data_IF_448692638964
#
_entry.id   IF_448692638964
#
_cell.length_a   1.000
_cell.length_b   1.000
_cell.length_c   1.000
_cell.angle_alpha   90.00
_cell.angle_beta   90.00
_cell.angle_gamma   90.00
#
_symmetry.space_group_name_H-M   'P 1'
#
loop_
_entity.id
_entity.type
_entity.pdbx_description
1 polymer ?
#
# COMPACT_ATOMS: atom_id res chain seq x y z
N UNK A 1 -6.93 36.45 55.90
CA UNK A 1 -7.19 37.47 55.01
C UNK A 1 -6.18 37.86 53.92
N UNK A 2 -6.72 36.46 53.15
CA UNK A 2 -7.13 37.24 51.24
C UNK A 2 -5.81 38.13 50.89
N UNK A 3 -5.96 37.66 49.38
CA UNK A 3 -6.38 36.83 48.48
C UNK A 3 -5.16 37.93 47.01
N UNK A 4 -4.69 37.38 46.15
CA UNK A 4 -4.46 36.83 45.17
C UNK A 4 -4.50 36.29 43.89
N UNK A 5 -5.32 35.95 42.91
CA UNK A 5 -5.10 35.05 42.23
C UNK A 5 -4.04 35.93 40.62
N UNK A 6 -3.88 34.74 40.11
CA UNK A 6 -3.50 34.53 38.93
C UNK A 6 -3.58 33.32 37.77
N UNK A 7 -4.26 32.60 37.47
CA UNK A 7 -4.65 31.44 36.80
C UNK A 7 -3.39 32.13 35.60
N UNK A 8 -2.89 31.40 35.07
CA UNK A 8 -2.35 31.13 33.80
C UNK A 8 -2.36 29.85 32.92
N UNK A 9 -3.79 29.87 32.68
CA UNK A 9 -4.49 28.57 31.81
C UNK A 9 -4.05 28.86 30.04
N UNK A 10 -3.00 28.65 30.08
CA UNK A 10 -2.07 28.56 28.51
C UNK A 10 -2.46 27.73 27.77
N UNK A 11 -3.85 27.61 27.46
CA UNK A 11 -4.40 26.39 26.35
C UNK A 11 -3.40 26.85 25.07
N UNK A 12 -2.36 26.37 25.13
CA UNK A 12 -2.26 26.09 23.46
C UNK A 12 -2.66 25.29 22.85
N UNK A 13 -3.58 25.91 21.94
CA UNK A 13 -4.39 25.91 20.92
C UNK A 13 -2.98 24.82 19.99
N UNK A 14 -2.85 23.21 19.64
CA UNK A 14 -2.34 22.41 19.00
C UNK A 14 -3.30 22.77 17.74
N UNK A 15 -2.94 23.94 16.55
CA UNK A 15 -3.29 23.26 15.66
C UNK A 15 -2.95 21.85 14.59
N UNK A 16 -4.27 21.24 14.43
CA UNK A 16 -3.79 19.75 13.74
C UNK A 16 -3.49 20.64 12.62
N UNK A 17 -2.21 20.24 12.36
CA UNK A 17 -1.82 20.43 11.06
C UNK A 17 -1.95 18.71 10.17
N UNK A 18 -2.40 18.77 9.43
CA UNK A 18 -3.54 17.77 8.56
C UNK A 18 -2.11 17.11 8.40
N UNK A 19 -1.83 15.83 8.81
CA UNK A 19 -0.37 14.77 7.91
C UNK A 19 -0.45 15.07 6.79
N UNK A 20 0.71 14.82 6.14
CA UNK A 20 0.89 15.46 4.47
C UNK A 20 0.62 14.10 3.59
N UNK A 21 -0.21 14.42 2.77
CA UNK A 21 -0.85 13.59 1.50
C UNK A 21 0.41 12.50 1.53
N UNK A 22 -0.37 11.37 0.85
CA UNK A 22 0.78 10.45 0.34
C UNK A 22 1.46 10.84 -0.75
N UNK A 23 0.89 11.75 -1.90
CA UNK A 23 1.54 12.17 -3.03
C UNK A 23 2.70 13.07 -2.54
N UNK A 24 2.00 14.09 -1.36
CA UNK A 24 3.59 15.20 -0.81
C UNK A 24 4.76 14.34 -0.13
N UNK A 25 4.21 12.79 0.38
CA UNK A 25 5.68 12.24 0.66
C UNK A 25 6.15 11.93 0.22
N UNK A 26 5.74 11.41 -1.14
CA UNK A 26 6.67 11.33 -2.38
C UNK A 26 7.62 12.07 -3.25
N UNK A 27 6.89 13.04 -3.20
CA UNK A 27 7.16 14.10 -3.67
C UNK A 27 8.72 15.13 -3.14
N UNK A 28 8.73 14.55 -1.55
CA UNK A 28 9.82 14.54 -0.82
C UNK A 28 10.95 13.67 -1.00
N UNK A 29 10.56 12.13 -1.18
CA UNK A 29 11.43 11.31 -1.46
C UNK A 29 11.97 11.64 -3.21
N UNK A 30 11.14 11.87 -4.29
CA UNK A 30 11.42 12.53 -5.40
C UNK A 30 12.36 13.79 -5.28
N UNK A 31 12.60 14.19 -4.31
CA UNK A 31 13.38 15.94 -4.48
C UNK A 31 15.09 14.91 -3.31
N UNK A 32 14.33 14.53 -2.79
CA UNK A 32 15.68 13.73 -2.26
C UNK A 32 16.46 12.88 -3.02
N UNK A 33 16.14 11.96 -4.08
CA UNK A 33 17.03 11.34 -4.86
C UNK A 33 17.25 12.15 -5.58
N UNK A 34 16.77 13.71 -6.28
CA UNK A 34 17.39 14.29 -7.08
C UNK A 34 18.59 14.93 -6.38
N UNK A 35 18.89 14.64 -5.34
CA UNK A 35 19.58 15.74 -4.54
C UNK A 35 20.70 14.37 -4.23
N UNK A 36 20.31 13.51 -3.77
CA UNK A 36 21.53 12.19 -3.19
C UNK A 36 21.81 11.33 -4.40
N UNK A 37 21.07 11.10 -5.60
CA UNK A 37 21.93 10.18 -6.78
C UNK A 37 22.35 10.88 -7.73
N UNK A 38 22.96 10.16 -8.65
CA UNK A 38 23.53 10.19 -9.92
C UNK A 38 22.29 11.24 -11.00
N UNK A 39 22.05 11.77 -11.72
CA UNK A 39 21.08 12.31 -12.74
C UNK A 39 21.28 11.10 -13.23
N UNK A 40 22.05 9.86 -13.54
CA UNK A 40 21.87 8.48 -14.49
C UNK A 40 20.70 7.88 -13.18
N UNK A 41 21.15 7.96 -12.48
CA UNK A 41 20.45 6.63 -11.65
C UNK A 41 19.17 7.49 -11.72
N UNK A 42 18.41 8.82 -11.29
CA UNK A 42 17.07 10.03 -11.00
C UNK A 42 16.30 9.20 -12.83
N UNK A 43 17.35 9.27 -13.83
CA UNK A 43 16.77 9.78 -15.43
C UNK A 43 16.17 8.10 -15.39
N UNK A 44 17.07 6.97 -15.09
CA UNK A 44 16.71 5.41 -14.85
C UNK A 44 14.89 5.16 -14.14
N UNK A 45 15.32 5.86 -13.08
CA UNK A 45 14.63 5.39 -12.52
C UNK A 45 13.38 5.70 -12.53
N UNK A 46 12.83 7.04 -13.00
CA UNK A 46 12.08 8.34 -13.52
C UNK A 46 11.43 6.62 -15.23
N UNK A 47 12.63 6.99 -16.12
CA UNK A 47 12.00 6.33 -17.08
C UNK A 47 11.63 4.86 -17.00
N UNK A 48 11.70 4.20 -16.18
CA UNK A 48 11.59 2.93 -15.28
C UNK A 48 10.15 2.43 -15.36
N UNK A 49 9.89 3.42 -14.19
CA UNK A 49 8.34 4.23 -13.73
C UNK A 49 7.39 4.59 -14.96
N UNK A 50 7.68 5.23 -15.85
CA UNK A 50 7.34 5.63 -17.42
C UNK A 50 6.90 4.46 -17.92
N UNK A 51 8.02 3.42 -17.98
CA UNK A 51 7.64 2.21 -19.11
C UNK A 51 6.64 1.35 -18.61
N UNK A 52 6.63 1.41 -16.99
CA UNK A 52 5.53 0.58 -16.91
C UNK A 52 4.15 1.12 -16.48
N UNK A 53 3.67 1.97 -16.78
CA UNK A 53 2.30 2.76 -17.60
C UNK A 53 2.20 2.73 -18.54
N UNK A 54 3.16 2.54 -19.48
CA UNK A 54 3.31 2.63 -20.87
C UNK A 54 2.49 0.81 -21.02
N UNK A 55 3.15 -0.11 -20.30
CA UNK A 55 3.45 -1.40 -20.34
C UNK A 55 2.04 -1.78 -19.67
N UNK A 56 1.88 -1.06 -18.64
CA UNK A 56 0.29 -1.54 -17.93
C UNK A 56 -0.96 -1.07 -18.48
N UNK A 57 -1.11 -0.28 -20.03
CA UNK A 57 -1.93 0.46 -20.48
C UNK A 57 -2.44 -0.68 -21.40
N UNK A 58 -1.51 -1.84 -21.77
CA UNK A 58 -1.73 -2.89 -22.90
C UNK A 58 -1.60 -4.33 -22.30
N UNK A 59 -1.66 -4.31 -21.39
CA UNK A 59 -1.51 -5.42 -20.39
C UNK A 59 -3.03 -6.01 -19.18
N UNK A 60 -3.85 -6.69 -20.08
CA UNK A 60 -4.99 -6.95 -19.45
C UNK A 60 -4.84 -7.25 -18.28
N UNK A 61 -5.68 -6.75 -17.16
CA UNK A 61 -6.24 -6.68 -15.69
C UNK A 61 -7.18 -6.66 -15.18
N UNK A 62 -7.48 -7.01 -14.20
CA UNK A 62 -8.47 -7.19 -13.29
C UNK A 62 -9.29 -5.72 -13.54
N UNK A 63 -10.62 -6.08 -13.63
CA UNK A 63 -11.43 -4.55 -13.58
C UNK A 63 -12.73 -4.87 -12.06
N UNK A 64 -13.41 -3.28 -12.19
CA UNK A 64 -14.02 -3.63 -11.24
C UNK A 64 -15.40 -4.17 -11.18
N UNK A 65 -16.12 -4.80 -11.31
CA UNK A 65 -17.49 -5.95 -11.56
C UNK A 65 -16.54 -7.38 -11.86
N UNK A 66 -15.25 -7.70 -11.81
CA UNK A 66 -14.79 -9.38 -11.64
C UNK A 66 -14.94 -9.90 -10.60
N UNK A 67 -14.66 -11.29 -10.88
CA UNK A 67 -15.51 -12.50 -9.96
C UNK A 67 -13.40 -13.17 -10.03
N UNK A 68 -12.86 -12.81 -8.93
CA UNK A 68 -11.68 -13.60 -8.39
C UNK A 68 -11.88 -15.09 -8.49
N UNK A 69 -11.66 -15.75 -8.54
CA UNK A 69 -11.04 -17.72 -8.39
C UNK A 69 -10.90 -17.73 -6.89
N UNK A 70 -10.82 -18.42 -6.13
CA UNK A 70 -10.88 -19.15 -4.93
C UNK A 70 -9.29 -18.66 -5.05
N UNK A 71 -8.97 -18.03 -3.35
CA UNK A 71 -7.52 -17.82 -2.94
C UNK A 71 -7.16 -18.12 -1.96
N UNK A 72 -6.27 -18.33 -1.47
CA UNK A 72 -5.86 -18.66 0.01
C UNK A 72 -4.75 -17.97 -0.27
N UNK A 73 -4.16 -17.54 0.86
CA UNK A 73 -2.67 -16.42 1.43
C UNK A 73 -2.36 -17.07 3.01
N UNK A 74 -0.75 -17.17 3.51
CA UNK A 74 -0.80 -17.42 4.18
C UNK A 74 -0.39 -16.23 5.23
N UNK A 75 -0.74 -16.53 6.83
CA UNK A 75 -0.39 -15.27 7.44
C UNK A 75 1.00 -15.44 8.14
N UNK A 76 1.42 -14.92 9.02
CA UNK A 76 3.13 -14.78 9.61
C UNK A 76 3.51 -16.01 10.43
N UNK A 77 2.17 -16.41 10.81
CA UNK A 77 1.92 -17.93 11.75
C UNK A 77 1.85 -18.64 10.71
N UNK A 78 1.59 -19.16 9.28
CA UNK A 78 0.98 -20.31 8.56
C UNK A 78 -0.13 -20.64 8.83
N UNK A 79 -0.93 -19.69 9.35
CA UNK A 79 -2.52 -19.77 9.05
C UNK A 79 -3.09 -19.25 7.58
N UNK A 80 -3.67 -20.43 6.85
CA UNK A 80 -4.32 -19.90 5.50
C UNK A 80 -5.78 -19.08 5.80
N UNK A 81 -5.49 -17.66 5.25
CA UNK A 81 -6.53 -17.55 5.63
C UNK A 81 -7.35 -17.08 3.50
N UNK A 82 -8.27 -17.13 3.48
CA UNK A 82 -8.90 -16.95 2.06
C UNK A 82 -9.36 -15.43 2.22
N UNK A 83 -9.47 -15.15 0.92
CA UNK A 83 -10.84 -14.52 -0.19
C UNK A 83 -12.29 -14.29 0.54
N UNK A 84 -12.72 -15.42 0.78
CA UNK A 84 -13.70 -15.43 1.39
C UNK A 84 -14.12 -15.30 2.95
N UNK A 85 -12.95 -15.47 3.58
CA UNK A 85 -12.60 -15.34 5.15
C UNK A 85 -12.59 -14.03 4.97
N UNK A 86 -11.94 -13.01 4.70
CA UNK A 86 -11.76 -11.69 4.62
C UNK A 86 -12.87 -10.87 4.39
N UNK A 87 -14.03 -11.17 3.43
CA UNK A 87 -14.82 -10.98 3.08
C UNK A 87 -16.20 -11.21 3.52
N UNK A 88 -16.14 -11.99 4.88
CA UNK A 88 -17.22 -12.88 5.24
C UNK A 88 -18.54 -12.44 6.01
N UNK A 89 -17.72 -10.79 6.24
CA UNK A 89 -18.83 -9.59 7.47
C UNK A 89 -19.41 -8.65 6.39
N UNK A 90 -18.52 -8.92 5.36
CA UNK A 90 -18.83 -7.45 4.30
C UNK A 90 -17.53 -7.06 3.02
N UNK A 91 -17.15 -5.93 2.55
CA UNK A 91 -16.02 -5.81 1.94
C UNK A 91 -14.65 -5.58 3.11
N UNK A 92 -13.43 -6.14 1.90
CA UNK A 92 -12.55 -5.89 2.64
C UNK A 92 -11.17 -5.34 1.54
N UNK A 93 -10.34 -4.71 2.20
CA UNK A 93 -9.22 -4.31 1.64
C UNK A 93 -7.95 -4.78 1.28
N UNK A 94 -7.26 -4.67 0.28
CA UNK A 94 -6.11 -5.97 0.34
C UNK A 94 -5.09 -4.36 -0.47
N UNK A 95 -3.77 -4.34 0.14
CA UNK A 95 -2.87 -3.68 -0.47
C UNK A 95 -1.75 -4.41 -0.51
N UNK A 96 -1.78 -4.39 -1.85
CA UNK A 96 -0.29 -5.27 -2.78
C UNK A 96 0.70 -4.20 -2.18
N UNK A 97 1.70 -4.41 -2.11
CA UNK A 97 3.62 -3.94 -2.28
C UNK A 97 4.63 -4.48 -3.07
N UNK A 98 5.55 -3.83 -3.25
CA UNK A 98 6.72 -4.46 -4.03
C UNK A 98 7.23 -5.28 -3.36
N UNK A 99 7.90 -5.01 -2.52
CA UNK A 99 8.40 -5.72 -1.64
C UNK A 99 8.98 -4.65 -0.33
N UNK A 100 9.43 -5.15 1.05
CA UNK A 100 9.84 -4.44 2.12
C UNK A 100 11.07 -3.90 2.30
N UNK A 101 11.84 -3.64 1.27
CA UNK A 101 12.66 -2.53 1.58
C UNK A 101 12.73 -1.14 0.82
N UNK A 102 11.27 -1.23 -0.54
CA UNK A 102 10.89 -0.20 -1.40
C UNK A 102 10.94 0.73 -0.59
N UNK A 103 11.33 1.76 -0.56
CA UNK A 103 11.66 3.03 -0.19
C UNK A 103 9.96 3.67 -0.36
N UNK A 104 9.20 3.66 -1.63
CA UNK A 104 7.94 4.21 -1.79
C UNK A 104 6.53 2.65 -0.97
N UNK A 105 7.49 1.78 -0.56
CA UNK A 105 5.98 1.40 0.24
C UNK A 105 6.51 1.54 1.54
N UNK A 106 7.66 2.02 2.20
CA UNK A 106 7.77 1.64 3.24
C UNK A 106 7.02 3.14 3.66
N UNK A 107 7.03 4.19 2.71
CA UNK A 107 5.53 5.62 2.87
C UNK A 107 4.24 4.82 3.10
N UNK A 108 3.95 4.49 1.94
CA UNK A 108 2.78 3.99 1.88
C UNK A 108 2.09 3.29 2.76
N UNK A 109 2.78 2.32 3.59
CA UNK A 109 1.84 1.41 4.54
C UNK A 109 2.17 2.30 6.13
N UNK A 110 2.89 3.05 6.14
CA UNK A 110 2.39 3.59 7.32
C UNK A 110 1.43 4.89 7.02
N UNK A 111 1.59 5.69 5.87
CA UNK A 111 0.23 6.52 5.46
C UNK A 111 -1.24 5.58 5.76
N UNK A 112 -0.55 4.60 4.89
CA UNK A 112 -2.34 3.63 5.40
C UNK A 112 -2.77 3.18 6.84
N UNK A 113 -1.63 3.09 7.12
CA UNK A 113 -1.40 2.42 8.79
C UNK A 113 -2.22 4.07 9.60
N UNK A 114 -1.87 5.04 9.48
CA UNK A 114 -2.33 6.32 10.18
C UNK A 114 -3.47 6.89 9.79
N UNK A 115 -4.12 6.72 8.09
CA UNK A 115 -5.07 7.75 7.98
C UNK A 115 -6.38 6.69 7.14
N UNK A 116 -5.66 5.61 7.19
CA UNK A 116 -6.95 4.58 6.45
C UNK A 116 -7.20 3.05 7.49
N UNK A 117 -6.37 3.06 7.94
CA UNK A 117 -6.82 1.66 8.80
C UNK A 117 -7.45 2.62 10.44
N UNK A 118 -7.62 2.91 10.75
CA UNK A 118 -8.35 3.35 11.76
C UNK A 118 -9.96 3.65 11.20
N UNK A 119 -10.07 4.28 10.52
CA UNK A 119 -11.70 4.76 9.51
C UNK A 119 -12.36 2.97 9.38
N UNK A 120 -11.50 2.22 8.93
CA UNK A 120 -11.79 0.55 8.33
C UNK A 120 -12.09 -0.35 9.71
N UNK A 121 -11.09 -0.12 10.55
CA UNK A 121 -11.19 -0.59 11.84
C UNK A 121 -12.48 -0.73 12.47
N UNK A 122 -12.96 1.10 12.80
CA UNK A 122 -14.26 1.18 12.90
C UNK A 122 -15.26 1.04 12.42
N UNK A 123 -15.02 0.87 11.45
CA UNK A 123 -15.92 0.36 10.68
C UNK A 123 -16.22 -1.30 9.98
N UNK A 124 -15.19 -2.12 11.17
CA UNK A 124 -15.55 -3.18 10.73
C UNK A 124 -14.81 -4.01 9.64
N UNK A 125 -14.44 -3.28 8.46
CA UNK A 125 -13.90 -3.62 7.27
C UNK A 125 -12.10 -4.07 7.36
N UNK A 126 -11.81 -5.23 7.24
CA UNK A 126 -10.78 -5.88 7.06
C UNK A 126 -9.75 -5.01 5.96
N UNK A 127 -8.75 -4.72 6.53
CA UNK A 127 -7.47 -4.43 5.54
C UNK A 127 -6.29 -4.95 6.08
N UNK A 128 -5.77 -5.68 5.16
CA UNK A 128 -4.39 -6.59 4.78
C UNK A 128 -3.34 -5.80 3.95
N UNK A 129 -2.21 -6.29 4.10
CA UNK A 129 -0.94 -6.07 3.12
C UNK A 129 -0.77 -7.39 2.43
N UNK A 130 -0.18 -7.23 1.38
CA UNK A 130 0.19 -8.61 0.74
C UNK A 130 1.67 -8.49 -0.32
N UNK A 131 2.02 -9.32 0.22
CA UNK A 131 3.50 -9.30 -0.71
C UNK A 131 3.80 -11.07 -1.08
N UNK A 132 4.39 -11.21 -2.01
CA UNK A 132 4.98 -12.65 -2.53
C UNK A 132 6.58 -13.01 -1.20
N UNK A 133 7.03 -12.21 -0.56
CA UNK A 133 7.78 -12.20 0.18
C UNK A 133 7.91 -13.16 1.19
N UNK A 134 9.55 -14.14 1.47
CA UNK A 134 9.16 -14.83 2.75
C UNK A 134 9.37 -14.08 3.76
N UNK A 135 8.45 -14.89 4.82
CA UNK A 135 7.48 -14.13 6.38
C UNK A 135 9.04 -13.64 7.33
N UNK A 136 9.65 -14.02 7.42
CA UNK A 136 10.93 -13.02 8.21
C UNK A 136 10.79 -11.37 7.55
N UNK A 137 10.80 -11.73 6.54
CA UNK A 137 11.14 -10.71 5.40
C UNK A 137 9.42 -9.53 5.65
N UNK A 138 8.35 -9.76 6.13
CA UNK A 138 7.27 -9.73 5.78
C UNK A 138 6.64 -9.30 7.36
N UNK A 139 7.08 -10.16 7.89
CA UNK A 139 7.08 -9.69 9.98
C UNK A 139 7.77 -8.62 10.25
N UNK A 140 8.86 -8.48 9.73
CA UNK A 140 10.40 -7.26 9.74
C UNK A 140 9.42 -6.40 9.06
N UNK A 141 9.11 -5.94 8.02
CA UNK A 141 8.47 -4.51 7.70
C UNK A 141 6.76 -4.38 9.17
N UNK A 142 5.77 -5.16 8.93
CA UNK A 142 5.20 -5.23 10.03
C UNK A 142 5.11 -4.84 11.48
N UNK A 143 6.47 -5.21 11.94
CA UNK A 143 7.27 -4.83 12.91
C UNK A 143 7.95 -3.45 13.29
N UNK A 144 8.81 -2.88 12.10
CA UNK A 144 9.40 -2.27 11.76
C UNK A 144 8.45 -0.45 11.60
N UNK A 145 7.40 -0.36 11.10
CA UNK A 145 6.30 0.34 11.01
C UNK A 145 5.29 0.23 11.75
N UNK A 146 4.79 -0.90 12.90
CA UNK A 146 3.79 -1.10 13.51
C UNK A 146 2.42 -0.93 13.26
N UNK A 147 2.55 -1.89 12.02
CA UNK A 147 1.03 -1.98 11.19
C UNK A 147 0.35 -2.79 11.76
N UNK A 148 -1.01 -1.74 12.22
CA UNK A 148 -2.14 -2.41 12.69
C UNK A 148 -2.86 -3.12 12.04
N UNK A 149 -2.40 -3.97 11.00
CA UNK A 149 -3.35 -4.86 10.34
C UNK A 149 -2.03 -5.76 9.99
N UNK A 150 -2.35 -7.37 9.12
CA UNK A 150 -1.70 -7.97 8.80
C UNK A 150 -1.05 -8.16 7.65
N UNK A 151 0.23 -8.86 7.11
CA UNK A 151 0.51 -8.90 6.31
C UNK A 151 0.67 -10.71 5.33
N UNK A 152 0.27 -10.41 4.47
CA UNK A 152 -0.06 -11.83 3.90
C UNK A 152 0.86 -12.31 2.85
N UNK A 153 1.64 -13.53 2.79
CA UNK A 153 2.01 -13.90 1.70
C UNK A 153 1.30 -14.57 0.43
N UNK A 154 1.46 -14.13 -0.63
CA UNK A 154 0.31 -14.20 -1.89
C UNK A 154 1.80 -15.24 -2.53
N UNK A 155 1.87 -16.48 -2.43
CA UNK A 155 3.15 -17.35 -2.54
C UNK A 155 3.42 -17.39 -3.48
N UNK A 156 4.19 -17.54 -4.40
CA UNK A 156 5.07 -17.66 -5.74
C UNK A 156 3.71 -16.19 -6.73
N UNK A 157 3.45 -15.34 -6.05
CA UNK A 157 2.79 -13.80 -6.68
C UNK A 157 1.55 -14.85 -7.43
N UNK A 158 0.67 -15.59 -7.08
CA UNK A 158 -0.38 -16.34 -7.97
C UNK A 158 -1.33 -15.43 -7.72
N UNK A 159 -1.96 -14.84 -6.93
CA UNK A 159 -3.11 -13.66 -7.24
C UNK A 159 -2.92 -12.87 -7.43
N UNK A 160 -1.52 -12.44 -7.41
CA UNK A 160 -0.88 -10.96 -8.28
C UNK A 160 -0.94 -11.31 -9.86
N UNK A 161 -0.52 -12.45 -10.31
CA UNK A 161 -0.70 -12.86 -11.59
C UNK A 161 -2.01 -12.77 -12.29
N UNK A 162 -2.79 -13.44 -11.43
CA UNK A 162 -4.46 -13.26 -11.67
C UNK A 162 -4.83 -12.08 -12.00
N UNK A 163 -4.52 -10.88 -10.85
CA UNK A 163 -4.84 -9.60 -11.35
C UNK A 163 -4.17 -8.78 -12.57
N UNK A 164 -3.47 -9.67 -12.73
CA UNK A 164 -2.18 -8.79 -14.04
C UNK A 164 -1.25 -7.80 -13.67
N UNK A 165 -1.41 -7.60 -12.07
CA UNK A 165 -0.84 -6.60 -11.92
C UNK A 165 1.02 -7.03 -11.63
N UNK A 166 1.49 -8.01 -12.24
CA UNK A 166 3.20 -8.23 -11.58
C UNK A 166 3.81 -7.35 -12.83
N UNK A 167 5.25 -7.42 -12.80
CA UNK A 167 5.66 -6.94 -14.03
C UNK A 167 7.79 -7.53 -13.56
N UNK A 168 8.32 -7.57 -14.34
CA UNK A 168 9.55 -8.28 -14.87
C UNK A 168 10.55 -6.76 -14.30
N UNK A 169 11.31 -7.13 -13.42
CA UNK A 169 12.89 -6.62 -13.24
C UNK A 169 13.49 -6.04 -14.57
N UNK A 170 13.58 -5.08 -14.85
CA UNK A 170 14.48 -4.58 -16.57
C UNK A 170 15.87 -5.28 -16.11
N UNK A 171 16.59 -5.67 -17.18
CA UNK A 171 17.68 -6.04 -16.89
C UNK A 171 18.62 -5.67 -16.21
N UNK A 172 18.80 -3.97 -16.23
CA UNK A 172 19.59 -3.28 -15.49
C UNK A 172 19.01 -3.32 -13.98
N UNK A 173 17.90 -3.27 -13.35
CA UNK A 173 17.79 -3.35 -12.47
C UNK A 173 18.21 -5.07 -11.84
N UNK A 174 17.82 -5.78 -12.61
CA UNK A 174 18.29 -6.90 -11.97
C UNK A 174 19.61 -7.39 -11.65
N UNK A 175 20.56 -7.06 -13.06
CA UNK A 175 21.93 -6.90 -12.80
C UNK A 175 22.48 -5.90 -11.63
N UNK A 176 21.70 -5.12 -11.31
CA UNK A 176 22.61 -3.99 -10.23
C UNK A 176 22.02 -5.06 -9.02
N UNK A 177 20.91 -5.07 -9.01
CA UNK A 177 20.58 -6.17 -8.01
C UNK A 177 21.78 -7.48 -7.59
N UNK A 178 21.58 -8.41 -8.55
CA UNK A 178 22.65 -9.38 -8.83
C UNK A 178 24.40 -8.99 -8.16
N UNK A 179 24.12 -7.69 -8.81
CA UNK A 179 25.69 -7.50 -8.45
C UNK A 179 25.77 -6.96 -6.78
N UNK A 180 24.97 -6.52 -5.98
CA UNK A 180 24.57 -6.36 -4.75
C UNK A 180 24.35 -7.77 -3.93
N UNK A 181 24.58 -9.07 -4.70
CA UNK A 181 24.37 -10.59 -3.74
C UNK A 181 22.79 -10.88 -3.81
N UNK A 182 21.95 -9.84 -4.47
CA UNK A 182 20.48 -10.30 -4.02
C UNK A 182 20.31 -11.58 -4.95
N UNK A 183 19.20 -12.14 -4.61
CA UNK A 183 18.78 -13.37 -5.34
C UNK A 183 17.11 -13.12 -5.64
N UNK A 184 16.44 -13.18 -6.39
CA UNK A 184 14.86 -13.74 -7.00
C UNK A 184 14.68 -14.49 -5.58
N UNK A 185 15.04 -15.70 -5.40
CA UNK A 185 13.82 -16.38 -4.80
C UNK A 185 14.51 -15.90 -3.17
N UNK A 186 15.10 -15.13 -2.56
CA UNK A 186 15.22 -14.54 -1.25
C UNK A 186 14.72 -13.19 -1.74
N UNK A 187 14.17 -12.63 -2.88
CA UNK A 187 13.05 -11.52 -3.11
C UNK A 187 11.46 -11.83 -2.68
N UNK A 188 11.29 -13.19 -3.35
CA UNK A 188 10.10 -13.21 -3.64
C UNK A 188 9.71 -14.67 -3.60
N UNK A 189 10.33 -15.59 -3.07
CA UNK A 189 10.76 -17.11 -3.36
C UNK A 189 10.34 -17.69 -4.36
N UNK A 190 10.62 -17.07 -5.89
CA UNK A 190 10.44 -17.69 -7.05
C UNK A 190 11.48 -17.35 -7.90
N UNK A 191 11.85 -18.26 -8.69
CA UNK A 191 13.12 -18.32 -10.20
C UNK A 191 13.13 -16.92 -10.77
N UNK A 192 12.13 -16.51 -10.51
CA UNK A 192 11.58 -15.05 -11.53
C UNK A 192 11.87 -13.53 -10.70
N UNK A 193 12.47 -12.95 -11.29
CA UNK A 193 12.70 -11.44 -11.37
C UNK A 193 11.69 -10.30 -11.39
N UNK A 194 10.12 -10.57 -10.17
CA UNK A 194 9.19 -10.37 -10.95
C UNK A 194 8.53 -9.93 -9.51
N UNK A 195 7.78 -8.50 -9.33
CA UNK A 195 7.45 -8.34 -8.68
C UNK A 195 5.97 -7.51 -9.27
N UNK A 196 4.85 -7.17 -7.87
CA UNK A 196 3.62 -6.80 -7.84
C UNK A 196 3.92 -4.82 -7.99
N UNK A 197 3.19 -4.59 -9.13
CA UNK A 197 2.86 -3.25 -9.03
C UNK A 197 1.84 -3.26 -8.02
N UNK A 198 1.98 -1.73 -7.37
CA UNK A 198 1.29 -1.50 -6.16
C UNK A 198 -0.36 -1.20 -6.45
N UNK A 199 -0.57 -2.14 -5.79
CA UNK A 199 -2.20 -2.19 -5.62
C UNK A 199 -3.36 -2.02 -4.61
N UNK A 200 -4.13 -1.25 -4.91
CA UNK A 200 -5.28 -0.87 -3.65
C UNK A 200 -6.43 -1.74 -3.94
N UNK A 201 -6.97 -2.81 -3.60
CA UNK A 201 -8.17 -4.07 -4.20
C UNK A 201 -8.87 -3.67 -2.86
N UNK A 202 -10.02 -3.72 -3.14
CA UNK A 202 -11.85 -3.76 -1.94
C UNK A 202 -12.38 -5.00 -3.07
N UNK A 203 -12.86 -6.06 -1.93
CA UNK A 203 -13.17 -7.12 -2.24
C UNK A 203 -14.77 -7.30 -1.68
N UNK A 204 -15.96 -7.61 -2.09
CA UNK A 204 -17.33 -7.86 -1.34
C UNK A 204 -17.55 -9.10 -1.41
N UNK A 205 -18.46 -9.68 -0.56
CA UNK A 205 -18.63 -10.81 -0.41
C UNK A 205 -18.92 -11.44 -1.51
N UNK A 206 -18.51 -12.85 -2.35
CA UNK A 206 -18.29 -13.20 -3.55
C UNK A 206 -17.39 -13.22 -4.30
N UNK A 207 -16.28 -12.89 -3.76
CA UNK A 207 -14.93 -12.37 -4.33
C UNK A 207 -14.79 -11.42 -5.85
N UNK A 208 -16.09 -10.36 -5.42
CA UNK A 208 -16.19 -9.40 -6.54
C UNK A 208 -15.42 -8.58 -6.45
N UNK A 209 -14.78 -7.62 -7.08
CA UNK A 209 -13.90 -6.48 -7.30
C UNK A 209 -14.58 -5.23 -7.46
N UNK A 210 -14.62 -4.48 -5.83
CA UNK A 210 -15.80 -3.35 -6.12
C UNK A 210 -15.10 -1.75 -6.56
N UNK A 211 -13.83 -2.10 -6.08
CA UNK A 211 -12.60 -0.54 -6.54
C UNK A 211 -11.08 -1.39 -6.60
N UNK A 212 -10.51 -1.09 -7.58
CA UNK A 212 -9.07 -1.79 -7.88
C UNK A 212 -8.52 -0.42 -8.88
N UNK A 213 -7.41 -0.19 -7.70
CA UNK A 213 -6.46 0.83 -8.67
C UNK A 213 -5.06 0.42 -8.82
N UNK A 214 -4.67 0.23 -9.82
CA UNK A 214 -3.47 -0.51 -10.02
C UNK A 214 -2.25 0.73 -10.46
N UNK A 215 -1.33 0.80 -9.24
CA UNK A 215 -0.14 1.65 -9.67
C UNK A 215 1.34 1.47 -9.98
N UNK A 216 1.12 1.59 -11.65
CA UNK A 216 2.30 0.82 -11.79
C UNK A 216 3.60 2.16 -12.20
N UNK A 217 2.83 3.47 -11.74
CA UNK A 217 4.42 4.19 -11.07
C UNK A 217 4.38 4.13 -9.60
N UNK A 218 4.98 3.20 -9.09
CA UNK A 218 4.85 2.91 -7.67
C UNK A 218 4.82 4.31 -6.71
N UNK A 219 5.03 5.12 -7.23
CA UNK A 219 5.14 6.40 -6.21
C UNK A 219 3.46 7.47 -7.23
N UNK A 220 2.71 7.15 -7.47
CA UNK A 220 1.55 7.26 -7.95
C UNK A 220 0.59 6.38 -7.56
N UNK A 221 0.16 6.50 -6.20
CA UNK A 221 -1.27 5.41 -5.17
C UNK A 221 -2.14 6.41 -4.61
N UNK A 222 -3.56 5.74 -4.91
CA UNK A 222 -4.41 6.60 -4.10
C UNK A 222 -4.19 7.11 -3.29
N UNK A 223 -4.65 8.46 -2.63
CA UNK A 223 -5.03 9.28 -1.43
C UNK A 223 -6.35 8.40 -0.38
N UNK A 224 -6.39 8.23 0.66
CA UNK A 224 -7.04 7.50 1.70
C UNK A 224 -8.63 7.77 1.32
N UNK A 225 -9.08 9.33 0.78
CA UNK A 225 -10.23 9.84 0.88
C UNK A 225 -10.62 8.69 -0.85
N UNK A 226 -9.80 8.84 -1.14
CA UNK A 226 -9.90 7.67 -2.63
C UNK A 226 -11.01 6.69 -2.52
N UNK A 227 -10.07 6.03 -1.39
CA UNK A 227 -10.49 4.48 -0.98
C UNK A 227 -11.41 4.46 -0.17
N UNK A 228 -11.78 5.60 0.84
CA UNK A 228 -12.73 5.74 1.46
C UNK A 228 -14.15 6.19 0.89
N UNK A 229 -13.67 6.87 0.02
CA UNK A 229 -15.16 7.27 -1.38
C UNK A 229 -15.50 5.79 -2.00
N UNK A 230 -14.76 4.92 -2.17
CA UNK A 230 -15.15 3.94 -3.18
C UNK A 230 -16.22 2.81 -2.14
N UNK A 231 -15.33 2.85 -0.75
CA UNK A 231 -16.19 2.22 0.15
C UNK A 231 -17.39 2.61 0.44
N UNK A 232 -17.95 4.12 0.09
CA UNK A 232 -18.76 4.93 0.73
C UNK A 232 -18.87 5.51 2.05
N UNK A 233 -17.50 5.45 2.63
CA UNK A 233 -17.07 6.22 4.21
C UNK A 233 -16.30 7.25 4.16
N UNK A 234 -16.97 8.09 3.06
CA UNK A 234 -16.21 9.52 2.91
C UNK A 234 -17.35 10.66 4.04
N UNK A 235 -16.27 11.33 5.11
CA UNK A 235 -16.89 11.91 5.98
C UNK A 235 -17.82 12.91 5.33
N UNK A 236 -19.20 13.16 5.47
CA UNK A 236 -20.20 13.99 5.21
C UNK A 236 -19.65 15.44 5.72
N UNK A 237 -19.23 16.00 4.45
CA UNK A 237 -19.49 17.64 5.66
C UNK A 237 -20.64 18.35 6.02
N UNK A 238 -19.80 17.82 7.05
CA UNK A 238 -20.58 18.85 8.12
C UNK A 238 -21.19 20.16 8.02
N UNK A 239 -22.25 20.27 6.95
CA UNK A 239 -23.07 21.79 7.42
C UNK A 239 -23.02 22.44 8.49
N UNK A 240 -22.55 23.06 8.56
CA UNK A 240 -23.27 23.99 9.82
C UNK A 240 -24.54 24.47 9.62
N UNK A 241 -25.39 24.34 10.95
CA UNK A 241 -26.82 24.31 11.07
C UNK A 241 -26.50 26.12 10.91
N UNK A 242 -27.19 26.72 10.06
CA UNK A 242 -27.58 28.10 9.72
C UNK A 242 -28.54 28.32 10.67
N UNK A 243 -28.45 28.92 12.03
CA UNK A 243 -29.04 28.90 12.78
C UNK A 243 -29.72 30.64 12.34
#
# INVERSE_FOLDING_TARGET
MLSEFSDHQGTSSMSILSSPSLQSRYDTLDAERRQTWSPEAVSRNIAQRQALVRDHAQTPHVEAGDILPPHFFSDVNGAQVSLDDLTASGPAVLLFFRFADCAACNIALPYYAESLAPTLKSAGIPLVAVSAQPFPVLDHIRARHDLPFPVLNDAGLTLARILGITYIFDDISREAAIAKGERSEALNGTENWELPKPTVLVLTPGRVVSFVEISPDWMSRPETDTILKALGLSKKKSVPDAA
#
